data_IF_731763294625
#
_entry.id   IF_731763294625
#
_cell.length_a   1.000
_cell.length_b   1.000
_cell.length_c   1.000
_cell.angle_alpha   90.00
_cell.angle_beta   90.00
_cell.angle_gamma   90.00
#
_symmetry.space_group_name_H-M   'P 1'
#
loop_
_entity.id
_entity.type
_entity.pdbx_description
1 polymer ?
#
# COMPACT_ATOMS: atom_id res chain seq x y z
N UNK A 1 -14.59 -13.42 15.70
CA UNK A 1 -15.52 -12.06 15.38
C UNK A 1 -14.81 -11.13 14.22
N UNK A 2 -14.91 -11.10 13.33
CA UNK A 2 -13.75 -9.93 12.73
C UNK A 2 -14.10 -8.26 13.24
N UNK A 3 -13.11 -7.88 13.95
CA UNK A 3 -13.59 -6.23 14.53
C UNK A 3 -13.58 -5.58 13.29
N UNK A 4 -14.49 -4.64 13.22
CA UNK A 4 -14.32 -3.65 11.98
C UNK A 4 -13.16 -2.54 11.71
N UNK A 5 -12.46 -2.75 10.14
CA UNK A 5 -11.15 -2.18 10.61
C UNK A 5 -10.86 -1.01 10.53
N UNK A 6 -11.99 0.33 10.03
CA UNK A 6 -12.38 1.03 9.90
C UNK A 6 -13.40 1.97 10.12
N UNK A 7 -13.29 3.43 11.03
CA UNK A 7 -14.07 4.17 11.26
C UNK A 7 -14.67 5.03 10.40
N UNK A 8 -13.93 5.71 9.24
CA UNK A 8 -13.69 6.40 8.09
C UNK A 8 -13.23 6.22 6.98
N UNK A 9 -13.66 6.06 5.79
CA UNK A 9 -13.44 5.77 4.41
C UNK A 9 -12.22 6.68 4.04
N UNK A 10 -11.19 5.38 3.87
CA UNK A 10 -9.66 6.06 3.37
C UNK A 10 -9.76 6.67 2.18
N UNK A 11 -10.60 6.92 1.19
CA UNK A 11 -11.14 7.83 -0.35
C UNK A 11 -11.39 9.20 0.58
N UNK A 12 -12.73 9.30 1.48
CA UNK A 12 -13.72 10.47 0.91
C UNK A 12 -13.83 10.88 2.85
N UNK A 13 -12.96 10.59 3.46
CA UNK A 13 -13.44 10.82 5.02
C UNK A 13 -14.16 11.00 5.83
N UNK A 14 -15.84 10.43 4.83
CA UNK A 14 -16.66 10.02 5.85
C UNK A 14 -16.64 8.87 6.43
N UNK A 15 -17.86 9.31 7.69
CA UNK A 15 -17.75 7.77 8.58
C UNK A 15 -18.39 6.80 8.19
N UNK A 16 -17.88 5.26 8.27
CA UNK A 16 -18.15 4.02 8.17
C UNK A 16 -19.52 3.47 9.14
N UNK A 17 -20.23 3.01 8.60
CA UNK A 17 -21.57 3.10 9.72
C UNK A 17 -21.28 1.44 9.62
N UNK A 18 -21.49 0.62 8.38
CA UNK A 18 -21.97 -0.90 8.40
C UNK A 18 -20.77 -1.43 8.46
N UNK A 19 -20.92 -2.80 8.86
CA UNK A 19 -19.50 -3.77 9.13
C UNK A 19 -18.77 -3.89 7.82
N UNK A 20 -19.70 -3.98 6.54
CA UNK A 20 -18.67 -4.16 5.66
C UNK A 20 -17.85 -3.35 4.71
N UNK A 21 -18.36 -2.01 4.87
CA UNK A 21 -17.68 -0.61 4.98
C UNK A 21 -16.23 -0.19 5.94
N UNK A 22 -16.65 -0.70 6.79
CA UNK A 22 -15.23 -0.95 7.96
C UNK A 22 -14.35 -1.98 7.71
N UNK A 23 -14.92 -3.01 7.38
CA UNK A 23 -13.84 -4.09 6.86
C UNK A 23 -12.85 -3.62 6.01
N UNK A 24 -13.42 -3.06 4.27
CA UNK A 24 -12.75 -2.30 3.36
C UNK A 24 -12.09 -1.36 3.62
N UNK A 25 -12.68 -0.84 4.53
CA UNK A 25 -12.04 0.58 4.98
C UNK A 25 -12.38 1.94 3.59
N UNK A 26 -13.70 1.32 3.02
CA UNK A 26 -14.08 2.25 2.02
C UNK A 26 -15.67 2.22 2.15
N UNK A 27 -16.65 3.38 2.09
CA UNK A 27 -18.00 3.66 2.17
C UNK A 27 -18.39 3.09 0.60
N UNK A 28 -19.58 2.57 0.45
CA UNK A 28 -20.39 1.74 -0.92
C UNK A 28 -20.01 2.50 -2.05
N UNK A 29 -20.07 4.19 -2.15
CA UNK A 29 -19.96 4.39 -3.45
C UNK A 29 -18.64 4.74 -3.53
N UNK A 30 -17.56 5.32 -2.90
CA UNK A 30 -16.11 4.86 -2.76
C UNK A 30 -15.40 3.41 -3.04
N UNK A 31 -16.25 2.23 -2.24
CA UNK A 31 -15.47 0.96 -2.96
C UNK A 31 -16.09 0.88 -4.41
N UNK A 32 -17.11 0.83 -5.00
CA UNK A 32 -17.32 0.80 -6.39
C UNK A 32 -16.64 1.18 -7.37
N UNK A 33 -15.80 2.84 -6.97
CA UNK A 33 -15.26 3.07 -7.93
C UNK A 33 -13.19 2.69 -7.50
N UNK A 34 -13.42 1.83 -6.41
CA UNK A 34 -11.58 1.45 -6.09
C UNK A 34 -12.09 -0.11 -6.17
N UNK A 35 -12.81 -0.78 -6.57
CA UNK A 35 -13.20 -2.33 -6.21
C UNK A 35 -11.93 -2.99 -7.38
N UNK A 36 -12.35 -2.25 -8.34
CA UNK A 36 -11.72 -3.15 -9.38
C UNK A 36 -9.61 -2.57 -9.36
N UNK A 37 -9.60 -1.70 -9.04
CA UNK A 37 -7.68 -1.56 -8.85
C UNK A 37 -7.52 -2.18 -7.32
N UNK A 38 -8.28 -2.95 -6.48
CA UNK A 38 -7.59 -3.43 -5.95
C UNK A 38 -7.70 -5.10 -5.95
N UNK A 39 -6.91 -5.78 -5.05
CA UNK A 39 -6.41 -7.14 -5.58
C UNK A 39 -7.88 -7.95 -4.59
N UNK A 40 -7.87 -8.95 -4.78
CA UNK A 40 -8.80 -10.19 -4.14
C UNK A 40 -8.14 -9.80 -2.65
N UNK A 41 -9.15 -9.60 -1.90
CA UNK A 41 -8.88 -9.56 -0.46
C UNK A 41 -8.21 -10.76 0.60
N UNK A 42 -7.23 -11.72 -0.62
CA UNK A 42 -5.98 -12.26 -0.05
C UNK A 42 -4.92 -11.69 -1.16
N UNK A 43 -3.56 -11.86 -0.31
CA UNK A 43 -2.81 -12.16 -1.65
C UNK A 43 -3.10 -13.49 -2.51
N UNK A 44 -2.75 -13.27 -3.42
CA UNK A 44 -2.08 -14.77 -4.42
C UNK A 44 -1.78 -15.91 -3.70
N UNK A 45 -2.14 -17.26 -3.87
CA UNK A 45 -1.25 -18.03 -3.17
C UNK A 45 -0.17 -18.68 -4.04
N UNK A 46 -0.02 -18.16 -5.46
CA UNK A 46 1.15 -17.43 -5.64
C UNK A 46 1.83 -16.44 -5.78
N UNK A 47 2.74 -16.21 -5.32
CA UNK A 47 3.23 -14.32 -5.18
C UNK A 47 4.25 -14.52 -6.17
N UNK A 48 4.44 -14.50 -7.43
CA UNK A 48 5.22 -13.87 -8.84
C UNK A 48 5.80 -12.57 -8.59
N UNK A 49 7.02 -12.25 -8.34
CA UNK A 49 7.95 -11.14 -8.25
C UNK A 49 9.02 -11.05 -9.44
N UNK A 50 8.27 -10.31 -10.13
CA UNK A 50 9.59 -9.85 -11.35
C UNK A 50 10.56 -9.26 -11.05
N UNK A 51 11.52 -10.11 -10.05
CA UNK A 51 12.89 -9.20 -9.49
C UNK A 51 13.89 -9.63 -10.78
N UNK A 52 14.29 -8.31 -10.88
CA UNK A 52 15.65 -7.75 -11.73
C UNK A 52 16.63 -7.29 -10.31
N UNK A 53 16.92 -6.91 -9.85
CA UNK A 53 18.10 -6.62 -8.87
C UNK A 53 17.62 -6.92 -7.46
N UNK A 54 17.66 -7.38 -6.85
CA UNK A 54 17.85 -8.03 -5.15
C UNK A 54 18.10 -6.51 -4.08
N UNK A 55 19.30 -6.25 -5.30
CA UNK A 55 19.99 -4.63 -4.00
C UNK A 55 18.89 -3.15 -4.03
N UNK A 56 18.39 -3.25 -5.52
CA UNK A 56 17.55 -2.22 -5.47
C UNK A 56 16.41 -2.77 -4.68
N UNK A 57 16.12 -3.68 -5.09
CA UNK A 57 14.66 -4.45 -4.51
C UNK A 57 14.58 -4.13 -3.25
N UNK A 58 15.70 -4.22 -2.31
CA UNK A 58 15.80 -4.29 -0.81
C UNK A 58 15.67 -3.00 -0.28
N UNK A 59 16.47 -2.14 -1.27
CA UNK A 59 16.23 -0.52 -0.37
C UNK A 59 15.08 -0.10 -0.85
N UNK A 60 14.09 -0.70 -1.85
CA UNK A 60 12.83 -0.37 -1.72
C UNK A 60 12.05 -0.85 -0.64
N UNK A 61 12.28 -1.98 -0.52
CA UNK A 61 11.60 -2.37 1.14
C UNK A 61 11.60 -1.96 2.20
N UNK A 62 13.26 -1.37 2.43
CA UNK A 62 13.50 -0.53 3.41
C UNK A 62 12.89 0.67 3.61
N UNK A 63 13.07 1.19 2.76
CA UNK A 63 11.80 2.64 2.54
C UNK A 63 10.47 2.75 2.51
N UNK A 64 9.86 1.19 2.47
CA UNK A 64 8.90 0.99 2.51
C UNK A 64 8.64 0.76 4.11
N UNK A 65 9.18 0.29 4.62
CA UNK A 65 9.34 -0.42 6.30
C UNK A 65 9.15 0.81 7.07
N UNK A 66 10.09 1.11 7.15
CA UNK A 66 9.99 3.15 7.35
C UNK A 66 8.83 3.98 7.36
N UNK A 67 8.20 4.04 6.59
CA UNK A 67 7.00 4.07 6.29
C UNK A 67 5.93 3.44 6.99
N UNK A 68 5.65 2.17 6.86
CA UNK A 68 5.11 1.19 8.30
C UNK A 68 4.93 1.56 9.76
N UNK A 69 6.71 1.37 10.06
CA UNK A 69 7.07 1.79 11.20
C UNK A 69 6.30 2.50 12.10
N UNK A 70 5.84 4.02 11.34
CA UNK A 70 5.51 5.20 11.81
C UNK A 70 3.69 4.78 12.38
N UNK A 71 3.15 3.42 11.95
CA UNK A 71 1.91 3.56 12.02
C UNK A 71 1.55 2.80 12.77
N UNK A 72 -0.05 2.71 13.14
CA UNK A 72 -0.24 1.51 14.07
C UNK A 72 -1.82 0.80 13.21
N UNK A 73 -1.40 -0.50 13.63
CA UNK A 73 -2.95 -1.65 12.73
C UNK A 73 -4.10 -0.77 13.18
N UNK A 74 -5.12 -0.72 11.69
CA UNK A 74 -5.99 -0.01 11.72
C UNK A 74 -7.22 -0.92 12.22
N UNK A 75 -6.45 -2.30 12.09
CA UNK A 75 -7.51 -3.20 12.90
C UNK A 75 -7.62 -3.09 14.56
N UNK A 76 -6.68 -3.39 14.98
CA UNK A 76 -6.28 -3.77 16.37
C UNK A 76 -5.94 -2.40 17.27
N UNK A 77 -5.13 -1.60 16.64
CA UNK A 77 -4.07 -0.29 17.28
C UNK A 77 -2.74 -1.00 17.75
N UNK A 78 -2.46 -2.41 17.17
CA UNK A 78 -1.17 -2.48 17.57
C UNK A 78 0.05 -2.05 16.79
N UNK A 79 1.09 -1.41 17.03
CA UNK A 79 2.35 -0.73 16.36
C UNK A 79 2.81 -1.71 14.96
N UNK A 80 3.30 -1.51 13.59
CA UNK A 80 3.49 -2.33 13.01
C UNK A 80 4.94 -1.95 12.99
N UNK A 81 5.60 -1.28 13.64
CA UNK A 81 6.97 -1.45 13.60
C UNK A 81 8.21 -2.50 13.86
N UNK A 82 7.41 -3.92 13.91
CA UNK A 82 7.93 -4.90 13.39
C UNK A 82 7.33 -5.98 12.20
N UNK A 83 6.45 -5.21 11.64
CA UNK A 83 5.73 -5.72 10.28
C UNK A 83 6.96 -6.44 9.21
N UNK A 84 6.48 -7.40 8.81
CA UNK A 84 7.43 -7.62 7.21
C UNK A 84 6.43 -7.25 6.25
N UNK A 85 7.39 -6.48 5.32
CA UNK A 85 6.92 -6.37 3.63
C UNK A 85 6.82 -7.53 2.95
N UNK A 86 5.50 -7.35 1.94
CA UNK A 86 5.20 -8.46 1.19
C UNK A 86 5.07 -7.67 -0.33
N UNK A 87 5.30 -7.92 -1.10
CA UNK A 87 4.61 -7.72 -2.27
C UNK A 87 4.58 -8.90 -3.20
N UNK A 88 3.72 -8.38 -3.97
CA UNK A 88 3.73 -9.64 -5.32
C UNK A 88 3.91 -8.08 -7.04
N UNK A 89 3.98 -8.86 -8.32
CA UNK A 89 3.18 -8.35 -9.48
C UNK A 89 1.67 -8.09 -9.56
N UNK A 90 1.73 -6.98 -9.58
CA UNK A 90 0.11 -6.58 -9.78
C UNK A 90 0.11 -5.31 -10.74
N UNK A 91 -1.09 -5.28 -11.56
CA UNK A 91 -1.29 -3.97 -12.94
C UNK A 91 -1.37 -2.72 -12.00
N UNK A 92 -1.83 -2.63 -10.76
CA UNK A 92 -2.34 -1.49 -9.92
C UNK A 92 -1.18 -1.37 -8.67
N UNK A 93 -0.35 -2.27 -8.97
CA UNK A 93 0.74 -1.99 -7.89
C UNK A 93 1.94 -0.33 -8.04
N UNK A 94 2.35 -0.40 -7.25
CA UNK A 94 3.57 0.77 -7.41
C UNK A 94 5.33 0.33 -8.00
N UNK A 95 5.65 1.21 -8.40
CA UNK A 95 6.83 0.79 -9.22
C UNK A 95 8.18 1.12 -8.16
N UNK A 96 8.53 -0.38 -8.07
CA UNK A 96 9.38 0.24 -7.13
C UNK A 96 10.96 -0.59 -7.78
N UNK A 97 12.14 0.09 -7.09
CA UNK A 97 13.16 -0.47 -8.25
C UNK A 97 13.67 -1.52 -7.71
N UNK A 98 14.35 -2.77 -8.62
CA UNK A 98 14.45 -4.07 -8.86
C UNK A 98 13.01 -4.81 -9.29
N UNK A 99 12.61 -4.11 -9.90
CA UNK A 99 10.97 -5.11 -9.86
C UNK A 99 10.87 -4.53 -11.50
N UNK A 100 10.60 -5.66 -12.51
CA UNK A 100 10.00 -5.32 -13.83
C UNK A 100 8.54 -4.89 -13.53
N UNK A 101 7.88 -5.36 -12.93
CA UNK A 101 6.23 -4.81 -12.98
C UNK A 101 5.76 -4.45 -11.55
N UNK A 102 5.15 -3.26 -12.05
CA UNK A 102 4.62 -2.89 -10.41
C UNK A 102 4.69 -3.74 -9.16
N UNK A 103 4.55 -3.35 -8.03
CA UNK A 103 4.52 -4.16 -7.06
C UNK A 103 3.55 -3.85 -6.01
N UNK A 104 2.37 -5.07 -6.23
CA UNK A 104 0.73 -4.43 -4.73
C UNK A 104 2.22 -4.98 -3.08
N UNK A 105 1.87 -4.21 -2.33
CA UNK A 105 2.58 -3.75 -1.20
C UNK A 105 1.78 -3.90 0.11
N UNK A 106 1.95 -4.82 1.08
CA UNK A 106 1.04 -5.20 2.17
C UNK A 106 2.08 -5.44 3.31
N UNK A 107 1.72 -5.39 4.16
CA UNK A 107 2.12 -6.19 5.23
C UNK A 107 1.50 -6.90 5.96
N UNK A 108 1.41 -8.01 7.09
CA UNK A 108 0.53 -8.88 7.89
C UNK A 108 0.55 -8.36 9.49
N UNK A 109 -0.09 -7.83 9.63
CA UNK A 109 0.10 -7.52 11.51
C UNK A 109 0.40 -8.37 12.53
N UNK A 110 1.41 -8.47 12.75
CA UNK A 110 2.11 -9.11 13.90
C UNK A 110 1.51 -9.53 14.95
N UNK A 111 0.41 -9.25 15.06
CA UNK A 111 -0.67 -8.85 16.48
C UNK A 111 -2.26 -9.64 15.83
N UNK A 112 -2.84 -9.24 15.13
CA UNK A 112 -3.72 -9.55 14.60
C UNK A 112 -4.12 -10.23 13.36
N UNK A 113 -2.74 -10.63 12.52
CA UNK A 113 -2.83 -11.62 11.29
C UNK A 113 -3.21 -10.52 10.37
N UNK A 114 -4.03 -9.38 10.35
CA UNK A 114 -4.69 -8.59 8.83
C UNK A 114 -3.63 -8.26 7.87
N UNK A 115 -3.53 -8.74 6.87
CA UNK A 115 -3.09 -8.10 5.69
C UNK A 115 -3.63 -6.44 5.58
N UNK A 116 -2.83 -5.12 5.65
CA UNK A 116 -2.26 -3.98 5.32
C UNK A 116 -1.55 -4.25 4.26
N UNK A 117 -2.46 -3.37 3.37
CA UNK A 117 -2.19 -2.73 2.02
C UNK A 117 -1.03 -1.20 2.29
N UNK A 118 -0.33 -0.98 1.41
CA UNK A 118 0.38 0.32 1.82
C UNK A 118 -0.21 1.58 1.34
N UNK A 119 -0.81 1.49 0.33
CA UNK A 119 -2.25 2.15 0.03
C UNK A 119 -3.51 2.58 1.14
N UNK A 120 -3.34 1.91 2.18
CA UNK A 120 -4.46 2.35 3.23
C UNK A 120 -3.74 2.93 4.51
N UNK A 121 -2.46 2.76 4.58
CA UNK A 121 -1.97 3.30 5.93
C UNK A 121 -1.37 4.79 5.50
N UNK A 122 -1.35 5.74 4.03
CA UNK A 122 -0.84 6.80 3.51
C UNK A 122 -1.71 7.63 2.85
N UNK A 123 -2.12 8.37 3.98
CA UNK A 123 -2.59 9.60 3.72
C UNK A 123 -2.74 10.36 2.46
N UNK A 124 -1.34 10.30 1.42
CA UNK A 124 -0.75 11.18 1.28
C UNK A 124 -0.56 10.53 -0.40
N UNK A 125 -0.39 9.16 0.03
CA UNK A 125 -0.52 8.30 -1.12
C UNK A 125 -1.97 7.85 -2.28
N UNK A 126 -2.91 8.35 -1.14
CA UNK A 126 -4.24 8.51 -2.24
C UNK A 126 -4.24 9.82 -2.44
N UNK A 127 -3.15 10.62 -2.43
CA UNK A 127 -3.34 11.88 -3.85
C UNK A 127 -3.33 11.22 -5.25
N UNK A 128 -2.89 11.59 -6.33
CA UNK A 128 -3.13 11.07 -7.41
C UNK A 128 -3.24 9.90 -7.76
N UNK A 129 -2.99 8.89 -6.93
CA UNK A 129 -3.93 6.89 -7.60
C UNK A 129 -5.54 7.29 -7.46
N UNK A 130 -6.22 8.67 -7.23
CA UNK A 130 -7.24 9.23 -7.80
C UNK A 130 -7.72 10.23 -8.75
N UNK A 131 -6.66 11.49 -9.07
CA UNK A 131 -7.24 12.15 -10.24
C UNK A 131 -5.95 12.58 -11.33
N UNK A 132 -4.80 12.02 -11.72
CA UNK A 132 -4.16 11.90 -12.41
C UNK A 132 -2.43 11.54 -12.62
N UNK A 133 -2.81 10.05 -13.11
CA UNK A 133 -1.29 9.42 -14.03
C UNK A 133 -0.48 10.29 -14.39
N UNK A 134 0.22 10.64 -13.64
CA UNK A 134 1.82 11.61 -14.30
C UNK A 134 2.92 10.97 -13.72
N UNK A 135 3.05 10.10 -14.63
CA UNK A 135 4.53 8.80 -14.61
C UNK A 135 5.69 10.14 -14.47
N UNK A 136 5.77 10.46 -13.06
CA UNK A 136 7.66 10.66 -12.82
C UNK A 136 8.40 10.31 -12.85
N UNK A 137 9.34 10.29 -14.08
CA UNK A 137 10.22 9.97 -14.58
C UNK A 137 11.57 9.34 -13.48
N UNK A 138 12.50 8.33 -13.56
CA UNK A 138 13.70 8.07 -12.51
C UNK A 138 14.63 9.33 -12.56
N UNK A 139 14.58 10.14 -14.05
CA UNK A 139 15.14 11.14 -13.88
C UNK A 139 14.85 12.18 -12.70
N UNK A 140 13.35 12.63 -12.67
CA UNK A 140 12.79 13.96 -11.58
C UNK A 140 13.27 13.17 -10.27
N UNK A 141 13.35 11.54 -10.06
CA UNK A 141 14.02 11.06 -9.01
C UNK A 141 15.20 11.20 -8.62
N UNK A 142 16.33 11.61 -9.62
CA UNK A 142 17.22 11.58 -9.45
C UNK A 142 18.26 12.68 -9.80
N UNK A 143 17.45 13.62 -10.06
CA UNK A 143 18.16 15.47 -10.38
C UNK A 143 18.11 15.84 -9.19
N UNK A 144 18.83 15.84 -8.36
CA UNK A 144 19.00 16.41 -6.84
C UNK A 144 20.82 16.00 -6.77
N UNK A 145 21.56 15.04 -7.45
CA UNK A 145 22.94 15.10 -7.60
C UNK A 145 23.52 15.16 -8.44
N UNK A 146 23.66 17.03 -8.70
CA UNK A 146 24.87 17.34 -9.67
C UNK A 146 24.52 18.76 -10.11
N UNK A 147 25.28 19.28 -9.02
CA UNK A 147 26.00 20.46 -10.20
C UNK A 147 27.05 20.80 -8.11
N UNK A 148 28.20 20.11 -8.36
CA UNK A 148 29.07 21.05 -7.88
C UNK A 148 30.17 21.30 -8.79
N UNK A 149 30.28 22.72 -8.98
CA UNK A 149 31.16 23.33 -9.67
C UNK A 149 31.65 24.40 -8.54
#
# INVERSE_FOLDING_TARGET
>A
MNTPLYTRCLRCGRALRDHKSKSRGYGPECWEKVRHALPPYRAPLSETKSLINPFDASASYLSILRKFSSHSCPSCGASLHSAEVHSYDHDNGINLSGFLLPQWVYITCPCCGVDISLHKLTRDSCGDLCKNYRQVSISEILGFYGEAV
#
